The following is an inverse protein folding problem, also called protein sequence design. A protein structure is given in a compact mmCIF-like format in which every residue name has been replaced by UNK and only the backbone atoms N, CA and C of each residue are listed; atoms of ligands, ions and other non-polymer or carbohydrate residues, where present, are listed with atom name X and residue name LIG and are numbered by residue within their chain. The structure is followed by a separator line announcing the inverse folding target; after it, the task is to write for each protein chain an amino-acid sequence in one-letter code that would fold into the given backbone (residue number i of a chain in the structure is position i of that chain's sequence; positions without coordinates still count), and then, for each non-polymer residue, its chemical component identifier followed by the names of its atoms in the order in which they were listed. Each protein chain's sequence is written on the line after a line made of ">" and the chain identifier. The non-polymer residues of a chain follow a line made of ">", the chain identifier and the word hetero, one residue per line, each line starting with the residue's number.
data_IF_740966956183
#
_entry.id   IF_740966956183
#
_cell.length_a   1.000
_cell.length_b   1.000
_cell.length_c   1.000
_cell.angle_alpha   90.00
_cell.angle_beta   90.00
_cell.angle_gamma   90.00
#
_symmetry.space_group_name_H-M   'P 1'
#
loop_
_entity.id
_entity.type
_entity.pdbx_description
1 polymer ?
#
# COMPACT_ATOMS: atom_id res chain seq x y z
N UNK A 1 -46.93 25.49 23.39
CA UNK A 1 -46.53 25.76 24.91
C UNK A 1 -47.99 25.62 25.18
N UNK A 2 -47.55 24.44 26.38
CA UNK A 2 -47.73 24.31 27.99
C UNK A 2 -46.86 23.48 28.75
N UNK A 3 -46.94 23.95 30.05
CA UNK A 3 -46.26 23.35 31.13
C UNK A 3 -46.93 22.30 31.42
N UNK A 4 -46.11 21.05 31.53
CA UNK A 4 -46.20 19.89 31.94
C UNK A 4 -47.10 18.72 31.42
N UNK A 5 -46.65 17.52 30.98
CA UNK A 5 -47.28 16.44 30.38
C UNK A 5 -46.67 15.19 28.88
N UNK A 6 -46.43 14.28 28.78
CA UNK A 6 -45.62 14.03 27.50
C UNK A 6 -45.68 14.76 26.40
N UNK A 7 -45.10 15.16 25.72
CA UNK A 7 -45.47 15.85 24.54
C UNK A 7 -45.74 14.91 23.56
N UNK A 8 -46.97 14.63 22.56
CA UNK A 8 -47.06 14.16 21.50
C UNK A 8 -47.88 14.98 20.12
N UNK A 9 -46.67 15.18 19.36
CA UNK A 9 -46.81 15.89 18.01
C UNK A 9 -48.07 14.91 17.05
N UNK A 10 -49.13 14.89 16.88
CA UNK A 10 -49.89 14.18 15.80
C UNK A 10 -50.60 15.42 14.53
N UNK A 11 -49.98 14.43 13.13
CA UNK A 11 -50.08 15.13 11.87
C UNK A 11 -51.38 14.48 11.70
N UNK A 12 -52.61 14.74 11.41
CA UNK A 12 -53.84 14.68 10.84
C UNK A 12 -54.24 15.16 9.14
N UNK A 13 -54.75 14.43 8.12
CA UNK A 13 -55.48 15.00 7.32
C UNK A 13 -56.72 14.82 7.06
N UNK A 14 -57.44 15.52 6.63
CA UNK A 14 -59.05 15.61 5.94
C UNK A 14 -59.09 15.73 5.15
N UNK A 15 -59.77 14.82 4.32
CA UNK A 15 -59.51 14.98 2.76
C UNK A 15 -60.98 15.73 1.88
N UNK A 16 -62.12 16.09 3.21
CA UNK A 16 -63.20 17.07 2.60
C UNK A 16 -63.30 18.47 3.39
N UNK A 17 -64.24 19.30 2.79
CA UNK A 17 -64.23 20.53 3.77
C UNK A 17 -64.77 20.27 5.23
N UNK A 18 -65.08 19.27 5.13
CA UNK A 18 -66.46 19.28 6.71
C UNK A 18 -66.22 17.33 6.85
N UNK A 19 -65.76 17.16 8.25
CA UNK A 19 -65.52 15.60 8.54
C UNK A 19 -64.56 15.52 9.52
N UNK A 20 -64.11 14.23 9.90
CA UNK A 20 -63.17 13.98 10.83
C UNK A 20 -61.76 13.86 10.92
N UNK A 21 -60.63 14.05 11.64
CA UNK A 21 -59.16 14.52 11.23
C UNK A 21 -58.70 12.65 11.19
N UNK A 22 -58.10 11.97 10.13
CA UNK A 22 -57.97 10.96 10.34
C UNK A 22 -56.47 10.81 10.16
N UNK A 23 -55.84 9.74 10.53
CA UNK A 23 -54.61 9.77 10.63
C UNK A 23 -54.04 9.44 9.32
N UNK A 24 -52.58 10.44 8.97
CA UNK A 24 -51.98 9.96 8.14
C UNK A 24 -51.85 8.48 7.81
N UNK A 25 -52.22 7.50 6.32
CA UNK A 25 -51.96 6.40 5.98
C UNK A 25 -50.20 6.15 6.23
N UNK A 26 -49.91 5.23 6.65
CA UNK A 26 -47.92 4.93 6.62
C UNK A 26 -47.64 5.10 5.31
N UNK A 27 -48.69 4.73 3.92
CA UNK A 27 -48.23 4.65 2.43
C UNK A 27 -48.10 5.88 2.48
N UNK A 28 -48.49 7.30 2.73
CA UNK A 28 -47.91 8.30 2.48
C UNK A 28 -46.80 9.26 2.87
N UNK A 29 -46.15 8.30 3.94
CA UNK A 29 -44.85 9.07 4.31
C UNK A 29 -43.46 8.46 3.32
N UNK A 30 -43.65 9.47 2.41
CA UNK A 30 -41.91 8.60 1.68
C UNK A 30 -40.98 10.17 2.63
N UNK A 31 -39.73 8.91 2.81
CA UNK A 31 -38.30 9.84 3.41
C UNK A 31 -37.88 10.26 1.85
N UNK A 32 -38.17 11.93 1.58
CA UNK A 32 -37.80 12.58 0.65
C UNK A 32 -36.89 13.19 1.28
N UNK A 33 -35.31 13.17 1.12
CA UNK A 33 -34.70 13.88 1.77
C UNK A 33 -33.67 14.78 0.19
N UNK A 34 -34.40 16.65 0.45
CA UNK A 34 -33.87 17.05 -0.75
C UNK A 34 -33.40 18.16 -0.31
N UNK A 35 -32.03 18.23 0.22
CA UNK A 35 -31.47 19.12 0.93
C UNK A 35 -30.90 20.39 0.16
N UNK A 36 -30.87 19.86 -1.52
CA UNK A 36 -30.28 21.25 -2.61
C UNK A 36 -31.83 22.15 -2.87
N UNK A 37 -32.92 21.38 -2.42
CA UNK A 37 -34.10 21.86 -2.97
C UNK A 37 -34.16 21.92 -4.09
N UNK A 38 -33.99 21.25 -5.17
CA UNK A 38 -33.93 21.20 -6.55
C UNK A 38 -35.47 20.43 -6.80
N UNK A 39 -35.83 19.85 -6.12
CA UNK A 39 -37.13 19.22 -6.01
C UNK A 39 -37.06 18.16 -6.84
N UNK A 40 -36.00 17.43 -6.64
CA UNK A 40 -35.54 15.85 -6.88
C UNK A 40 -35.35 15.09 -5.23
N UNK A 41 -35.44 14.07 -5.28
CA UNK A 41 -34.76 13.38 -4.18
C UNK A 41 -33.39 13.05 -4.15
N UNK A 42 -32.71 13.57 -3.43
CA UNK A 42 -30.70 13.39 -3.20
C UNK A 42 -30.76 11.84 -3.37
N UNK A 43 -31.60 11.47 -2.44
CA UNK A 43 -31.49 9.69 -2.70
C UNK A 43 -31.54 9.01 -4.03
N UNK A 44 -31.51 10.18 -4.98
CA UNK A 44 -31.71 9.40 -6.25
C UNK A 44 -31.32 9.81 -7.48
N UNK A 45 -30.45 11.31 -6.87
CA UNK A 45 -29.38 11.93 -7.27
C UNK A 45 -27.63 11.49 -6.99
N UNK A 46 -27.80 11.10 -5.58
CA UNK A 46 -26.24 10.52 -5.32
C UNK A 46 -26.38 9.32 -4.59
N UNK A 47 -24.95 8.13 -4.55
CA UNK A 47 -24.92 7.35 -4.06
C UNK A 47 -25.07 7.52 -2.36
N UNK A 48 -25.50 6.30 -2.14
CA UNK A 48 -25.28 6.21 -0.28
C UNK A 48 -25.08 4.62 -0.36
N UNK A 49 -23.96 4.37 -0.48
CA UNK A 49 -22.92 2.97 -0.26
C UNK A 49 -23.06 2.69 1.09
N UNK A 50 -23.36 3.15 2.27
CA UNK A 50 -23.66 2.33 3.60
C UNK A 50 -25.31 1.65 3.95
N UNK A 51 -26.28 2.48 2.68
CA UNK A 51 -27.56 2.52 2.96
C UNK A 51 -28.27 3.25 4.08
N UNK A 52 -27.53 4.47 4.94
CA UNK A 52 -27.92 4.38 5.75
C UNK A 52 -29.33 5.94 5.59
N UNK A 53 -29.41 6.14 4.39
CA UNK A 53 -30.47 7.30 3.85
C UNK A 53 -30.05 8.57 4.00
N UNK A 54 -28.77 8.64 3.80
CA UNK A 54 -27.71 9.90 3.88
C UNK A 54 -27.18 9.64 2.76
N UNK A 55 -27.15 10.86 1.54
CA UNK A 55 -26.47 10.44 0.82
C UNK A 55 -24.85 10.68 0.68
N UNK A 56 -23.85 9.94 0.27
CA UNK A 56 -22.32 9.92 0.01
C UNK A 56 -22.12 11.33 0.09
N UNK A 57 -22.40 12.28 -0.64
CA UNK A 57 -21.99 13.64 -0.77
C UNK A 57 -22.19 14.65 -0.02
N UNK A 58 -23.46 14.12 0.87
CA UNK A 58 -24.14 14.80 2.73
C UNK A 58 -22.93 14.85 3.57
N UNK A 59 -22.95 13.12 3.74
CA UNK A 59 -21.82 12.50 4.36
C UNK A 59 -20.53 13.70 4.41
N UNK A 60 -20.16 13.34 3.55
CA UNK A 60 -18.60 14.36 3.07
C UNK A 60 -18.77 15.60 3.23
N UNK A 61 -19.68 16.47 3.45
CA UNK A 61 -19.77 17.78 3.11
C UNK A 61 -20.16 17.83 4.83
N UNK A 62 -20.29 17.13 6.00
CA UNK A 62 -20.35 17.19 7.23
C UNK A 62 -19.25 16.83 7.82
N UNK A 63 -18.07 16.29 6.83
CA UNK A 63 -16.72 15.75 7.50
C UNK A 63 -17.22 13.98 7.70
N UNK A 64 -17.51 13.30 6.96
CA UNK A 64 -17.68 12.15 6.64
C UNK A 64 -16.16 11.76 7.00
N UNK A 65 -15.92 10.53 7.16
CA UNK A 65 -14.85 9.81 6.92
C UNK A 65 -14.19 9.47 5.59
N UNK A 66 -13.04 9.93 5.29
CA UNK A 66 -12.38 9.69 4.02
C UNK A 66 -11.26 10.10 3.80
N UNK A 67 -10.48 9.14 4.43
CA UNK A 67 -9.28 9.26 5.13
C UNK A 67 -7.90 9.17 3.94
N UNK A 68 -8.66 8.80 2.93
CA UNK A 68 -7.67 8.65 1.73
C UNK A 68 -7.76 9.48 0.92
N UNK A 69 -8.19 10.38 1.39
CA UNK A 69 -9.20 12.21 0.63
C UNK A 69 -9.70 11.59 -1.03
N UNK A 70 -10.28 10.81 -1.49
CA UNK A 70 -10.26 10.32 -2.60
C UNK A 70 -11.93 10.87 -3.27
N UNK A 71 -12.70 11.54 -1.82
CA UNK A 71 -14.03 12.11 -2.43
C UNK A 71 -15.36 10.79 -2.16
N UNK A 72 -14.73 9.50 -1.78
CA UNK A 72 -15.53 8.71 -1.14
C UNK A 72 -15.59 8.28 0.34
N UNK A 73 -16.82 7.93 0.79
CA UNK A 73 -16.48 7.70 2.45
C UNK A 73 -15.92 6.20 2.67
N UNK A 74 -14.90 6.33 3.32
CA UNK A 74 -13.80 5.19 3.84
C UNK A 74 -15.22 3.84 3.81
N UNK A 75 -16.39 3.70 3.93
CA UNK A 75 -17.24 2.65 4.17
C UNK A 75 -17.66 2.47 2.88
N UNK A 76 -17.65 2.95 1.98
CA UNK A 76 -18.27 2.65 0.11
C UNK A 76 -16.79 2.30 -0.08
N UNK A 77 -15.43 2.71 0.32
CA UNK A 77 -14.20 1.99 -0.43
C UNK A 77 -14.23 0.50 0.48
N UNK A 78 -14.87 0.30 1.63
CA UNK A 78 -14.99 -0.90 1.96
C UNK A 78 -15.75 -1.89 1.43
N UNK A 79 -17.02 -1.22 1.07
CA UNK A 79 -18.36 -2.09 0.39
C UNK A 79 -17.48 -2.24 -1.00
N UNK A 80 -16.27 -1.67 -1.72
CA UNK A 80 -15.79 -1.94 -3.04
C UNK A 80 -14.79 -2.93 -2.90
N UNK A 81 -14.32 -3.23 -1.45
CA UNK A 81 -13.08 -4.26 -1.47
C UNK A 81 -11.89 -3.14 -0.82
N UNK A 82 -11.77 -2.08 -0.04
CA UNK A 82 -10.59 -1.55 0.47
C UNK A 82 -10.73 -2.68 1.86
N UNK A 83 -9.45 -2.63 2.12
CA UNK A 83 -9.30 -3.47 3.28
C UNK A 83 -9.63 -2.72 4.44
N UNK A 84 -10.12 -3.09 5.46
CA UNK A 84 -10.59 -2.94 6.90
C UNK A 84 -10.51 -4.24 7.67
N UNK A 85 -9.05 -4.08 7.89
CA UNK A 85 -8.90 -5.30 9.06
C UNK A 85 -9.56 -5.72 10.18
N UNK A 86 -9.28 -4.41 10.81
CA UNK A 86 -9.71 -4.52 12.05
C UNK A 86 -11.22 -4.02 12.42
N UNK A 87 -12.19 -3.93 11.37
CA UNK A 87 -13.10 -3.59 11.23
C UNK A 87 -14.09 -2.65 12.38
N UNK A 88 -13.15 -1.33 12.07
CA UNK A 88 -13.46 -0.30 12.85
C UNK A 88 -13.94 0.99 11.65
N UNK A 89 -13.89 0.80 10.97
CA UNK A 89 -15.04 1.62 9.49
C UNK A 89 -13.72 2.82 8.79
N UNK A 90 -12.50 2.31 9.34
CA UNK A 90 -11.49 3.41 8.73
C UNK A 90 -10.29 1.91 7.34
N UNK A 91 -10.57 2.60 6.35
CA UNK A 91 -9.52 1.99 5.45
C UNK A 91 -8.10 1.84 6.29
N UNK A 92 -7.22 0.40 6.12
CA UNK A 92 -6.22 -0.09 6.84
C UNK A 92 -5.07 1.25 5.98
N UNK A 93 -5.41 1.52 4.99
CA UNK A 93 -4.24 2.37 4.57
C UNK A 93 -3.95 3.77 5.09
N UNK A 94 -5.56 4.03 5.70
CA UNK A 94 -5.15 5.43 6.44
C UNK A 94 -4.55 5.21 8.02
N UNK A 95 -4.39 4.10 8.43
CA UNK A 95 -4.47 3.51 9.61
C UNK A 95 -2.26 2.66 9.85
N UNK A 96 -1.94 2.88 8.42
CA UNK A 96 -0.67 2.34 8.42
C UNK A 96 -0.04 3.47 8.89
N UNK A 97 1.01 3.58 9.80
CA UNK A 97 1.80 4.19 11.03
C UNK A 97 3.16 3.72 9.94
N UNK A 98 3.52 2.87 8.99
CA UNK A 98 4.55 2.57 8.63
C UNK A 98 4.98 3.10 7.14
N UNK A 99 5.67 3.82 7.26
CA UNK A 99 6.10 5.02 5.91
C UNK A 99 6.69 4.45 5.22
N UNK A 100 6.93 5.00 3.69
CA UNK A 100 8.12 4.44 2.86
C UNK A 100 7.34 3.44 2.02
N UNK A 101 8.03 2.69 1.15
CA UNK A 101 7.72 1.08 0.23
C UNK A 101 8.15 0.46 0.35
N UNK A 102 7.64 -1.00 -0.14
CA UNK A 102 7.70 -1.74 0.33
C UNK A 102 8.60 -2.47 -1.10
N UNK A 103 10.18 -2.40 -0.63
CA UNK A 103 11.17 -2.70 -1.81
C UNK A 103 11.52 -4.39 -1.46
N UNK A 104 11.24 -4.72 -2.89
CA UNK A 104 11.67 -6.43 -3.36
C UNK A 104 12.74 -6.38 -4.25
N UNK A 105 14.10 -7.51 -3.90
CA UNK A 105 15.08 -7.33 -4.58
C UNK A 105 15.49 -8.77 -4.99
N UNK A 106 15.83 -9.03 -6.46
CA UNK A 106 15.98 -10.03 -7.43
C UNK A 106 16.89 -10.24 -8.05
N UNK A 107 17.47 -11.70 -8.07
CA UNK A 107 18.63 -11.31 -9.40
C UNK A 107 17.82 -10.85 -10.61
N UNK A 108 18.32 -10.24 -11.53
CA UNK A 108 17.84 -9.78 -12.90
C UNK A 108 18.31 -11.40 -13.97
N UNK A 109 17.51 -11.66 -15.13
CA UNK A 109 17.71 -12.48 -15.61
C UNK A 109 16.88 -11.95 -16.99
N UNK A 110 17.00 -12.06 -18.32
CA UNK A 110 17.44 -11.55 -19.78
C UNK A 110 18.07 -10.80 -20.06
N UNK A 111 17.60 -9.80 -20.48
CA UNK A 111 18.45 -8.24 -20.94
C UNK A 111 20.09 -8.26 -22.04
N UNK A 112 19.89 -9.60 -22.76
CA UNK A 112 21.01 -9.78 -23.31
C UNK A 112 20.62 -9.96 -24.64
N UNK A 113 19.54 -9.63 -25.12
CA UNK A 113 19.17 -8.96 -26.65
C UNK A 113 17.77 -8.07 -26.11
N UNK A 114 17.73 -6.72 -27.32
CA UNK A 114 16.54 -6.05 -27.40
C UNK A 114 15.08 -6.95 -27.65
N UNK A 115 15.36 -8.12 -27.67
CA UNK A 115 14.01 -9.07 -27.75
C UNK A 115 13.74 -9.77 -26.33
N UNK A 116 14.48 -9.64 -25.50
CA UNK A 116 14.27 -10.14 -24.21
C UNK A 116 14.79 -9.15 -23.38
N UNK A 117 13.80 -8.33 -22.62
CA UNK A 117 13.88 -7.69 -22.24
C UNK A 117 14.23 -8.05 -20.31
N UNK A 118 14.94 -7.51 -19.55
CA UNK A 118 15.59 -8.07 -18.28
C UNK A 118 14.14 -7.97 -17.22
N UNK A 119 14.44 -8.61 -16.75
CA UNK A 119 13.10 -9.19 -15.83
C UNK A 119 13.69 -9.56 -14.38
N UNK A 120 12.83 -9.57 -13.19
CA UNK A 120 12.78 -10.14 -12.23
C UNK A 120 13.02 -11.94 -12.46
N UNK A 121 13.99 -12.23 -11.49
CA UNK A 121 14.41 -13.50 -11.38
C UNK A 121 14.03 -14.30 -10.10
N UNK A 122 15.09 -14.57 -9.54
CA UNK A 122 14.91 -15.46 -8.02
C UNK A 122 14.96 -14.07 -6.81
N UNK A 123 13.98 -13.90 -6.43
CA UNK A 123 13.42 -13.32 -5.06
C UNK A 123 14.68 -13.50 -4.10
N UNK A 124 15.84 -12.34 -3.94
CA UNK A 124 16.58 -12.66 -2.82
C UNK A 124 16.66 -11.92 -1.93
N UNK A 125 15.58 -10.79 -1.43
CA UNK A 125 15.38 -10.38 -0.14
C UNK A 125 14.36 -9.14 -0.29
N UNK A 126 13.87 -8.86 0.34
CA UNK A 126 12.72 -7.52 1.00
C UNK A 126 12.80 -6.85 2.20
N UNK A 127 12.28 -5.85 2.11
CA UNK A 127 12.38 -4.91 3.06
C UNK A 127 11.57 -3.33 2.76
N UNK A 128 11.56 -2.85 3.82
CA UNK A 128 10.62 -1.33 3.88
C UNK A 128 11.40 -0.19 3.58
N UNK A 129 11.63 0.32 2.70
CA UNK A 129 12.56 1.52 2.30
C UNK A 129 11.43 2.99 2.81
N UNK A 130 12.01 3.67 3.80
CA UNK A 130 11.50 4.83 4.22
C UNK A 130 11.22 6.07 3.05
N UNK A 131 12.36 6.11 2.12
CA UNK A 131 12.34 6.72 1.10
C UNK A 131 13.27 5.88 -0.34
N UNK A 132 12.89 6.53 -1.47
CA UNK A 132 14.03 5.97 -2.61
C UNK A 132 15.21 7.07 -2.99
N UNK A 133 16.25 6.72 -1.76
CA UNK A 133 17.11 8.04 -1.96
C UNK A 133 18.73 7.44 -2.23
N UNK A 134 19.15 6.69 -2.71
CA UNK A 134 20.36 5.52 -2.51
C UNK A 134 21.19 6.25 -3.80
N UNK A 135 22.42 6.98 -3.51
CA UNK A 135 23.68 7.24 -3.88
C UNK A 135 24.80 6.56 -3.85
N UNK A 136 24.91 5.32 -4.31
CA UNK A 136 25.73 5.07 -4.10
C UNK A 136 26.47 4.34 -3.08
N UNK A 137 27.54 3.19 -3.18
CA UNK A 137 28.06 2.20 -2.34
C UNK A 137 26.80 0.98 -2.07
N UNK A 138 27.74 -0.07 -0.97
CA UNK A 138 26.24 -0.96 -0.82
C UNK A 138 25.32 -1.05 -0.08
N UNK A 139 24.27 -0.61 -0.87
CA UNK A 139 22.50 -0.29 -0.03
C UNK A 139 21.90 -1.31 -0.35
N UNK A 140 21.81 -2.45 -1.20
CA UNK A 140 21.48 -3.61 -0.95
C UNK A 140 21.06 -4.22 0.19
N UNK A 141 20.22 -4.67 0.44
CA UNK A 141 20.28 -5.75 1.63
C UNK A 141 21.10 -7.23 1.81
N UNK A 142 21.60 -7.75 2.55
CA UNK A 142 22.73 -8.26 2.54
C UNK A 142 22.18 -9.73 2.15
N UNK A 143 23.25 -10.16 1.14
CA UNK A 143 23.12 -11.66 -0.06
C UNK A 143 22.24 -11.10 -1.27
N UNK A 144 22.19 -9.83 -1.56
CA UNK A 144 21.65 -9.36 -2.59
C UNK A 144 23.18 -8.72 -2.94
N UNK A 145 23.49 -8.90 -4.57
CA UNK A 145 24.65 -8.57 -5.31
C UNK A 145 24.70 -7.10 -5.59
N UNK A 146 26.01 -6.69 -5.98
CA UNK A 146 26.28 -5.34 -6.47
C UNK A 146 25.50 -5.10 -7.72
N UNK A 147 25.41 -6.21 -8.62
CA UNK A 147 25.15 -5.86 -9.81
C UNK A 147 24.31 -7.27 -10.42
N UNK A 148 23.73 -6.71 -11.69
CA UNK A 148 22.23 -8.18 -12.42
C UNK A 148 21.48 -7.97 -11.55
N UNK A 149 21.23 -6.99 -10.67
CA UNK A 149 19.78 -6.89 -9.85
C UNK A 149 18.97 -6.46 -10.09
N UNK A 150 17.75 -6.65 -9.81
CA UNK A 150 16.03 -5.77 -9.86
C UNK A 150 15.79 -5.12 -8.86
N UNK A 151 14.91 -4.05 -8.35
CA UNK A 151 14.57 -3.80 -7.03
C UNK A 151 13.01 -3.26 -7.52
N UNK A 152 12.28 -3.70 -6.80
CA UNK A 152 10.73 -3.26 -7.28
C UNK A 152 10.29 -2.66 -6.10
N UNK A 153 10.17 -1.44 -5.84
CA UNK A 153 9.25 -0.88 -4.77
C UNK A 153 7.74 -0.40 -5.00
N UNK A 154 6.99 -1.24 -3.96
CA UNK A 154 5.19 -0.56 -4.34
C UNK A 154 4.95 -0.18 -3.05
N UNK A 155 4.01 0.64 -2.99
CA UNK A 155 2.87 1.06 -2.11
C UNK A 155 2.07 1.92 -2.57
N UNK A 156 1.82 3.19 -1.94
CA UNK A 156 0.78 4.15 -1.76
C UNK A 156 1.52 5.26 -1.94
N UNK A 157 1.15 6.67 -2.83
CA UNK A 157 1.31 7.80 -2.62
C UNK A 157 0.44 8.85 -2.05
N UNK A 158 0.81 9.43 -0.95
CA UNK A 158 -0.27 10.18 -0.38
C UNK A 158 -0.20 12.03 -0.81
N UNK A 159 -0.72 12.44 -1.62
CA UNK A 159 -0.46 13.70 -1.84
C UNK A 159 -0.74 14.98 -1.00
N UNK A 160 -0.32 15.92 -0.24
CA UNK A 160 -0.13 16.97 0.14
C UNK A 160 -1.56 18.01 -0.13
N UNK A 161 -1.94 18.71 1.03
CA UNK A 161 -3.09 19.10 0.64
C UNK A 161 -3.44 20.10 -0.64
N UNK A 162 -2.81 19.75 -1.72
CA UNK A 162 -2.42 20.49 -3.15
C UNK A 162 -2.96 19.89 -4.33
N UNK A 163 -4.04 20.37 -4.75
CA UNK A 163 -4.63 19.63 -6.22
C UNK A 163 -3.64 20.17 -7.43
N UNK A 164 -3.33 19.56 -8.35
CA UNK A 164 -2.67 20.20 -9.71
C UNK A 164 -1.86 19.22 -10.61
N UNK A 165 -0.85 19.59 -10.89
CA UNK A 165 0.61 19.02 -12.16
C UNK A 165 1.44 18.49 -10.88
N UNK A 166 2.15 17.85 -10.84
CA UNK A 166 2.99 17.02 -10.02
C UNK A 166 3.94 17.09 -11.01
N UNK A 167 5.47 16.86 -10.69
CA UNK A 167 6.24 16.55 -11.77
C UNK A 167 6.96 15.64 -10.91
N UNK A 168 7.37 14.41 -11.92
CA UNK A 168 7.98 13.20 -11.04
C UNK A 168 9.25 13.15 -12.14
N UNK A 169 10.48 12.58 -11.20
CA UNK A 169 11.43 12.74 -11.58
C UNK A 169 12.47 11.76 -10.98
N UNK A 170 13.23 10.92 -11.55
CA UNK A 170 13.76 9.68 -11.09
C UNK A 170 15.67 9.82 -11.93
N UNK A 171 16.60 9.75 -10.94
CA UNK A 171 18.11 9.68 -11.05
C UNK A 171 18.48 8.42 -11.30
N UNK A 172 18.74 7.40 -11.43
CA UNK A 172 18.80 5.98 -11.95
C UNK A 172 19.95 5.94 -12.57
N UNK A 173 21.27 4.72 -12.26
CA UNK A 173 21.87 3.81 -12.89
C UNK A 173 22.11 2.66 -12.14
N UNK A 174 21.80 1.84 -13.35
CA UNK A 174 21.26 1.81 -14.56
C UNK A 174 19.52 2.33 -14.82
N UNK A 175 19.07 1.47 -15.26
CA UNK A 175 17.33 1.72 -15.78
C UNK A 175 16.56 1.65 -14.53
N UNK A 176 15.04 2.14 -14.94
CA UNK A 176 13.71 2.69 -14.33
C UNK A 176 13.24 2.37 -15.15
N UNK A 177 11.32 2.38 -14.42
CA UNK A 177 10.36 2.62 -14.65
C UNK A 177 9.69 3.14 -13.54
N UNK A 178 8.27 3.86 -13.44
CA UNK A 178 7.96 4.55 -12.14
C UNK A 178 6.41 4.85 -12.98
N UNK A 179 5.49 4.32 -12.08
CA UNK A 179 3.63 3.79 -12.15
C UNK A 179 3.21 4.55 -10.80
N UNK A 180 2.12 5.35 -11.23
CA UNK A 180 1.79 6.14 -10.52
C UNK A 180 -0.12 6.25 -10.95
N UNK A 181 -0.58 5.74 -10.04
CA UNK A 181 -2.01 5.29 -10.17
C UNK A 181 -2.37 4.12 -11.33
N UNK A 182 -1.20 3.24 -11.00
CA UNK A 182 -0.98 2.20 -12.44
C UNK A 182 -0.82 2.21 -13.83
N UNK A 183 -0.38 3.73 -13.70
CA UNK A 183 -0.20 4.20 -15.03
C UNK A 183 1.62 4.67 -14.91
N UNK A 184 1.62 3.83 -15.96
CA UNK A 184 3.21 4.17 -16.39
C UNK A 184 3.65 5.38 -17.11
N UNK A 185 4.51 5.86 -16.16
CA UNK A 185 4.47 7.52 -16.64
C UNK A 185 6.33 8.06 -16.82
N UNK A 186 7.02 6.82 -16.03
CA UNK A 186 8.71 7.21 -16.44
C UNK A 186 8.50 6.01 -17.13
N UNK A 187 9.33 5.83 -18.38
CA UNK A 187 10.04 4.38 -19.24
C UNK A 187 10.92 4.23 -19.47
N UNK A 188 12.48 3.88 -18.57
CA UNK A 188 13.96 4.17 -19.00
C UNK A 188 14.28 3.03 -18.90
N UNK A 189 13.86 1.55 -18.93
CA UNK A 189 13.64 0.63 -18.96
C UNK A 189 15.28 -0.29 -19.41
N UNK A 190 15.32 0.07 -21.23
CA UNK A 190 16.89 -0.86 -21.72
C UNK A 190 18.43 0.84 -21.59
N UNK A 191 17.66 1.94 -20.76
CA UNK A 191 19.03 3.23 -20.77
C UNK A 191 19.39 2.83 -19.89
N UNK A 192 21.19 2.77 -19.75
CA UNK A 192 21.75 3.11 -18.80
C UNK A 192 21.37 4.46 -17.76
N UNK A 193 23.04 4.79 -16.74
CA UNK A 193 22.66 6.18 -15.81
C UNK A 193 22.33 7.51 -16.83
N UNK A 194 20.71 7.54 -16.09
CA UNK A 194 20.44 8.98 -16.71
C UNK A 194 19.02 9.31 -15.33
N UNK A 195 19.14 10.69 -16.52
CA UNK A 195 17.53 10.95 -15.33
C UNK A 195 16.37 10.65 -16.22
N UNK A 196 14.85 10.75 -15.17
CA UNK A 196 13.13 10.59 -15.65
C UNK A 196 12.57 11.36 -15.53
N UNK A 197 12.21 12.08 -16.03
CA UNK A 197 10.80 12.88 -15.80
C UNK A 197 9.08 12.74 -16.49
N UNK A 198 8.41 12.77 -15.60
CA UNK A 198 7.01 12.82 -16.35
C UNK A 198 6.34 13.72 -15.06
N UNK A 199 4.84 13.91 -15.47
CA UNK A 199 3.87 14.96 -15.04
C UNK A 199 2.45 13.97 -14.98
N UNK A 200 1.97 14.35 -14.01
CA UNK A 200 0.44 13.42 -13.36
C UNK A 200 -0.26 14.41 -12.90
N UNK A 201 -1.11 15.06 -13.13
CA UNK A 201 -2.39 15.73 -12.69
C UNK A 201 -3.04 14.71 -11.36
N UNK A 202 -2.99 15.27 -10.15
CA UNK A 202 -3.17 14.16 -8.69
C UNK A 202 -4.16 15.65 -8.22
N UNK A 203 -5.13 14.65 -7.35
CA UNK A 203 -6.14 15.62 -6.48
C UNK A 203 -4.84 15.79 -4.80
N UNK A 204 -5.60 16.90 -4.46
CA UNK A 204 -4.90 16.63 -2.75
C UNK A 204 -5.67 15.81 -1.82
N UNK A 205 -4.96 15.79 -0.94
CA UNK A 205 -4.99 14.82 0.23
C UNK A 205 -5.58 13.86 0.16
N UNK A 206 -5.02 12.63 -1.37
CA UNK A 206 -5.47 11.63 -2.08
C UNK A 206 -4.58 10.53 -2.14
N UNK A 207 -4.37 9.28 -1.70
CA UNK A 207 -3.75 8.77 -1.93
C UNK A 207 -3.74 8.10 -3.50
N UNK A 208 -2.65 7.45 -4.10
CA UNK A 208 -2.28 7.09 -5.10
C UNK A 208 -1.93 5.54 -5.38
N UNK A 209 -1.78 4.47 -5.99
CA UNK A 209 -0.56 3.51 -6.01
C UNK A 209 0.44 4.07 -6.57
N UNK A 210 1.36 3.68 -5.76
CA UNK A 210 3.02 3.78 -6.96
C UNK A 210 4.14 2.57 -6.90
N UNK A 211 4.11 2.70 -7.56
CA UNK A 211 5.36 1.40 -7.95
C UNK A 211 6.91 2.50 -9.02
N UNK A 212 7.53 2.02 -8.44
CA UNK A 212 9.09 1.87 -9.14
C UNK A 212 9.41 0.72 -9.32
N UNK A 213 9.83 0.87 -10.46
CA UNK A 213 10.99 -0.53 -10.74
C UNK A 213 12.35 -0.06 -11.30
N UNK A 214 13.43 -0.62 -10.65
CA UNK A 214 15.18 -0.36 -11.03
C UNK A 214 15.63 -1.31 -11.06
N UNK A 215 16.99 -1.34 -12.12
CA UNK A 215 17.45 -2.23 -12.29
C UNK A 215 19.07 -2.10 -12.50
N UNK A 216 20.33 -2.68 -12.01
CA UNK A 216 21.50 -2.39 -11.88
C UNK A 216 22.19 -3.56 -12.87
N UNK A 217 22.59 -2.81 -13.86
CA UNK A 217 23.39 -4.01 -14.66
C UNK A 217 24.94 -4.75 -14.90
N UNK A 218 25.48 -3.04 -14.26
CA UNK A 218 27.20 -3.14 -13.72
C UNK A 218 27.67 -1.59 -13.24
N UNK A 219 28.07 -1.64 -12.47
CA UNK A 219 28.92 -0.30 -12.14
C UNK A 219 28.59 0.52 -11.13
N UNK A 220 28.45 2.00 -10.91
CA UNK A 220 27.83 2.50 -9.22
C UNK A 220 26.07 2.33 -9.53
N UNK A 221 25.40 1.96 -8.08
CA UNK A 221 24.51 2.15 -8.22
C UNK A 221 23.80 3.02 -7.60
N UNK A 222 23.20 3.98 -8.29
CA UNK A 222 22.12 5.16 -8.38
C UNK A 222 20.26 5.11 -8.40
N UNK A 223 19.91 5.09 -7.20
CA UNK A 223 18.55 5.13 -7.46
C UNK A 223 17.56 6.36 -6.83
N UNK A 224 16.78 7.19 -7.41
CA UNK A 224 16.02 8.25 -6.52
C UNK A 224 14.69 8.39 -7.13
N UNK A 225 13.81 8.65 -6.12
CA UNK A 225 12.64 9.03 -6.55
C UNK A 225 12.36 10.80 -5.96
N UNK A 226 11.89 11.54 -7.09
CA UNK A 226 11.52 12.78 -6.34
C UNK A 226 10.75 13.24 -6.82
N UNK A 227 10.00 14.38 -6.65
CA UNK A 227 9.01 15.30 -7.16
C UNK A 227 8.92 16.68 -6.64
N UNK A 228 8.33 17.84 -7.26
CA UNK A 228 8.07 19.39 -7.51
C UNK A 228 6.54 18.92 -7.48
N UNK A 229 6.02 19.59 -6.46
CA UNK A 229 4.73 20.30 -6.00
C UNK A 229 3.80 20.89 -6.80
N UNK A 230 2.66 21.29 -7.10
CA UNK A 230 2.06 21.85 -8.39
C UNK A 230 2.33 23.97 -7.77
N UNK A 231 2.52 24.14 -6.43
CA UNK A 231 2.66 25.23 -5.47
C UNK A 231 4.47 25.80 -6.12
N UNK A 232 5.26 24.71 -6.33
CA UNK A 232 6.78 24.61 -6.13
C UNK A 232 7.42 24.69 -7.80
N UNK A 233 6.83 24.91 -8.89
CA UNK A 233 6.67 24.31 -9.60
C UNK A 233 7.96 25.46 -10.43
N UNK A 234 8.79 25.39 -11.22
CA UNK A 234 9.66 25.58 -11.77
C UNK A 234 11.30 25.80 -10.71
N UNK A 235 10.76 25.06 -9.72
CA UNK A 235 12.04 24.96 -8.44
C UNK A 235 13.19 23.70 -8.86
N UNK A 236 13.27 23.66 -7.90
CA UNK A 236 14.45 21.76 -8.00
C UNK A 236 13.33 20.93 -7.47
N UNK A 237 13.63 19.41 -8.25
CA UNK A 237 12.56 18.56 -7.54
C UNK A 237 13.37 17.93 -6.37
N UNK A 238 12.35 17.68 -5.01
CA UNK A 238 13.48 16.98 -3.70
C UNK A 238 12.65 15.52 -3.55
N UNK A 239 13.36 15.05 -2.56
CA UNK A 239 13.20 13.45 -3.19
C UNK A 239 12.33 13.34 -2.38
N UNK A 240 10.84 12.39 -2.30
CA UNK A 240 10.04 12.10 -2.03
C UNK A 240 10.22 11.69 -0.45
N UNK A 241 9.48 12.70 0.25
CA UNK A 241 9.58 12.22 1.93
C UNK A 241 8.78 11.17 2.21
N UNK A 242 9.38 10.64 3.41
CA UNK A 242 8.54 9.18 3.91
C UNK A 242 7.18 9.65 4.03
N UNK A 243 6.75 10.28 4.82
CA UNK A 243 5.49 11.32 5.34
C UNK A 243 4.79 11.57 3.61
N UNK A 244 5.02 11.39 2.13
CA UNK A 244 4.16 11.39 1.70
C UNK A 244 4.18 9.63 0.72
N UNK A 245 4.80 8.64 1.33
CA UNK A 245 4.80 7.56 1.00
C UNK A 245 4.49 6.67 2.30
N UNK A 246 3.54 5.99 1.68
CA UNK A 246 2.97 4.47 2.74
C UNK A 246 2.91 3.17 1.74
N UNK A 247 3.32 2.10 2.64
CA UNK A 247 3.27 1.22 2.46
C UNK A 247 1.47 0.88 1.89
N UNK A 248 1.02 0.41 1.00
CA UNK A 248 0.06 0.13 0.93
C UNK A 248 -0.24 -0.99 0.80
N UNK A 249 -0.99 -1.21 1.68
CA UNK A 249 -1.46 -3.03 2.46
C UNK A 249 -0.53 -4.29 2.20
N UNK A 250 0.22 -4.20 2.47
CA UNK A 250 1.83 -5.14 2.12
C UNK A 250 1.40 -6.33 2.45
N UNK A 251 1.24 -7.51 1.38
CA UNK A 251 1.43 -8.51 0.86
C UNK A 251 1.96 -9.80 0.97
N UNK A 252 3.17 -9.66 1.87
CA UNK A 252 4.37 -10.46 1.79
C UNK A 252 3.96 -12.06 1.67
N UNK A 253 2.71 -12.35 1.47
CA UNK A 253 2.97 -14.02 1.62
C UNK A 253 2.44 -14.24 -0.50
N UNK A 254 1.88 -13.12 -0.12
CA UNK A 254 1.13 -13.02 -1.90
C UNK A 254 0.19 -13.68 -2.10
N UNK A 255 -1.00 -13.73 -0.77
CA UNK A 255 -2.04 -14.56 -1.00
C UNK A 255 -3.43 -13.75 -1.60
N UNK A 256 -2.96 -12.51 -1.74
CA UNK A 256 -4.00 -11.38 -1.89
C UNK A 256 -4.79 -10.95 -1.05
N UNK A 257 -4.20 -10.87 -0.15
CA UNK A 257 -4.94 -10.43 1.41
C UNK A 257 -3.72 -9.68 1.97
N UNK A 258 -4.05 -8.51 2.42
CA UNK A 258 -2.74 -7.81 3.17
C UNK A 258 -2.72 -8.22 4.33
N UNK A 259 -1.27 -8.00 4.83
CA UNK A 259 -0.46 -8.25 5.99
C UNK A 259 -1.06 -8.24 7.49
N UNK A 260 -1.57 -6.99 7.21
CA UNK A 260 -2.29 -6.33 8.29
C UNK A 260 -3.75 -7.26 8.65
N UNK A 261 -4.10 -7.84 7.28
CA UNK A 261 -5.44 -8.67 7.53
C UNK A 261 -4.83 -9.80 7.83
N UNK A 262 -3.92 -10.37 7.80
CA UNK A 262 -3.54 -11.56 7.61
C UNK A 262 -3.35 -12.03 9.25
N UNK A 263 -2.31 -10.73 9.56
CA UNK A 263 -2.37 -10.37 11.17
C UNK A 263 -3.00 -10.68 11.90
N UNK A 264 -4.27 -9.77 11.62
CA UNK A 264 -5.62 -9.39 12.52
C UNK A 264 -6.66 -11.21 12.15
N UNK A 265 -6.31 -11.72 11.38
CA UNK A 265 -7.57 -12.86 11.13
C UNK A 265 -6.51 -14.05 11.75
N UNK A 266 -4.62 -14.12 12.15
CA UNK A 266 -4.10 -14.99 12.75
C UNK A 266 -3.43 -15.83 11.73
N UNK A 267 -3.72 -15.83 10.20
CA UNK A 267 -3.60 -16.04 9.15
C UNK A 267 -2.11 -16.04 8.75
N UNK A 268 -1.03 -14.93 9.30
CA UNK A 268 -0.15 -14.61 9.31
C UNK A 268 0.90 -13.75 10.72
N UNK A 269 2.02 -14.15 11.03
CA UNK A 269 2.58 -14.40 12.39
C UNK A 269 3.01 -13.02 12.51
N UNK A 270 3.02 -12.57 13.42
CA UNK A 270 3.55 -11.01 13.50
C UNK A 270 4.32 -11.10 15.04
N UNK A 271 5.18 -10.74 15.45
CA UNK A 271 6.16 -10.40 16.67
C UNK A 271 5.48 -9.05 17.95
N UNK A 272 4.67 -8.44 17.02
CA UNK A 272 4.18 -7.20 17.61
C UNK A 272 4.48 -5.71 17.08
N UNK A 273 5.38 -5.79 16.22
CA UNK A 273 6.23 -5.18 15.40
C UNK A 273 5.07 -4.49 14.24
N UNK A 274 4.28 -4.61 13.92
CA UNK A 274 3.37 -4.61 12.60
C UNK A 274 4.01 -4.80 11.70
N UNK A 275 5.09 -5.76 11.32
CA UNK A 275 5.83 -6.53 10.19
C UNK A 275 5.67 -7.80 9.99
N UNK A 276 4.91 -8.42 9.12
CA UNK A 276 4.70 -10.16 9.17
C UNK A 276 6.08 -10.57 9.06
N UNK A 277 6.24 -11.98 10.29
CA UNK A 277 7.45 -12.41 10.42
C UNK A 277 8.04 -12.84 8.76
N UNK A 278 7.39 -13.15 7.43
CA UNK A 278 7.57 -13.14 6.36
C UNK A 278 7.94 -12.03 5.34
N UNK A 279 7.95 -10.80 5.91
CA UNK A 279 8.18 -9.88 5.54
C UNK A 279 9.54 -8.97 5.92
N UNK A 280 9.84 -9.48 7.21
CA UNK A 280 11.19 -8.98 8.12
C UNK A 280 11.98 -9.75 7.25
N UNK A 281 13.21 -8.65 7.07
CA UNK A 281 14.71 -9.68 7.18
C UNK A 281 14.81 -10.15 8.19
N UNK A 282 15.07 -12.00 7.84
CA UNK A 282 15.20 -12.56 9.20
C UNK A 282 16.02 -12.08 9.77
N UNK A 283 16.00 -11.84 11.61
CA UNK A 283 16.94 -11.91 12.17
C UNK A 283 18.39 -12.67 12.61
N UNK A 284 18.27 -13.87 11.94
CA UNK A 284 19.22 -15.29 11.84
C UNK A 284 19.01 -15.99 10.31
N UNK A 285 19.95 -15.79 9.07
CA UNK A 285 19.65 -16.76 8.52
C UNK A 285 19.59 -18.16 8.36
N UNK A 286 20.02 -18.55 9.19
CA UNK A 286 19.91 -20.11 10.06
C UNK A 286 18.67 -20.22 10.18
N UNK A 287 17.15 -19.71 10.19
CA UNK A 287 16.33 -20.11 10.87
C UNK A 287 15.30 -20.17 9.73
N UNK A 288 15.54 -21.61 8.83
CA UNK A 288 15.15 -22.00 8.15
C UNK A 288 13.57 -22.47 8.16
N UNK A 289 12.95 -22.98 9.52
CA UNK A 289 11.35 -22.65 9.61
C UNK A 289 10.74 -22.10 9.72
N UNK A 290 11.48 -20.59 10.30
CA UNK A 290 11.23 -19.46 10.68
C UNK A 290 10.31 -18.98 11.90
N UNK A 291 10.64 -20.78 13.17
CA UNK A 291 10.16 -20.37 14.57
C UNK A 291 10.84 -19.28 15.51
N UNK A 292 11.79 -18.46 14.99
CA UNK A 292 12.55 -17.19 15.82
C UNK A 292 13.59 -17.91 16.74
N UNK A 293 14.21 -19.37 16.61
CA UNK A 293 14.80 -20.02 17.31
C UNK A 293 15.51 -21.03 15.75
N UNK A 294 17.36 -21.13 16.06
CA UNK A 294 17.76 -21.80 15.29
C UNK A 294 18.02 -23.38 15.86
N UNK A 295 17.25 -24.45 15.58
CA UNK A 295 16.75 -25.45 16.06
C UNK A 295 17.65 -27.01 15.50
N UNK A 296 17.58 -28.02 15.80
CA UNK A 296 17.68 -28.92 14.88
C UNK A 296 16.38 -29.38 14.28
N UNK A 297 15.43 -28.36 14.37
CA UNK A 297 14.54 -28.14 13.00
C UNK A 297 14.74 -27.87 11.80
N UNK A 298 15.39 -26.84 11.73
CA UNK A 298 16.23 -25.55 10.90
C UNK A 298 17.65 -26.37 10.65
N UNK A 299 18.27 -27.31 11.16
CA UNK A 299 19.34 -28.50 10.57
C UNK A 299 19.35 -29.13 10.04
N UNK A 300 17.69 -30.05 10.16
CA UNK A 300 17.18 -31.10 9.48
C UNK A 300 17.00 -30.33 7.90
N UNK A 301 16.40 -29.11 8.13
CA UNK A 301 16.06 -28.51 6.66
C UNK A 301 17.48 -28.54 5.75
N UNK A 302 18.24 -27.47 6.35
CA UNK A 302 20.13 -27.35 5.68
C UNK A 302 20.31 -29.05 5.13
N UNK A 303 20.20 -30.09 6.27
CA UNK A 303 21.01 -31.06 5.72
C UNK A 303 20.18 -31.65 4.61
N UNK A 304 18.48 -31.55 4.41
CA UNK A 304 18.13 -31.96 3.11
C UNK A 304 18.71 -31.29 1.95
N UNK A 305 19.15 -30.46 2.40
CA UNK A 305 19.50 -29.21 1.18
C UNK A 305 20.86 -29.64 0.80
N UNK A 306 21.23 -30.49 1.67
CA UNK A 306 23.03 -30.94 1.21
C UNK A 306 23.38 -31.10 -0.32
N UNK A 307 24.50 -30.37 -0.41
CA UNK A 307 24.94 -30.30 -2.03
C UNK A 307 23.76 -29.61 -3.02
N UNK A 308 22.93 -28.94 -2.89
CA UNK A 308 21.99 -27.75 -3.19
C UNK A 308 22.11 -26.54 -2.77
N UNK A 309 21.35 -25.46 -3.43
CA UNK A 309 21.30 -24.46 -3.37
C UNK A 309 20.20 -23.71 -2.31
N UNK A 310 19.29 -24.56 -1.38
CA UNK A 310 18.39 -24.38 -0.59
C UNK A 310 18.90 -24.46 0.96
N UNK A 311 20.46 -24.44 1.18
CA UNK A 311 20.25 -24.14 2.46
C UNK A 311 21.75 -22.91 2.63
N UNK A 312 21.90 -22.81 1.57
CA UNK A 312 23.18 -21.73 0.87
C UNK A 312 23.59 -20.80 1.82
N UNK A 313 24.00 -20.45 3.12
CA UNK A 313 23.71 -19.61 4.29
C UNK A 313 25.07 -18.56 3.99
N UNK A 314 26.48 -19.25 3.05
CA UNK A 314 27.51 -18.36 2.75
C UNK A 314 27.56 -17.29 0.77
N UNK A 315 26.27 -17.87 0.53
CA UNK A 315 26.21 -17.68 -0.73
C UNK A 315 27.00 -18.30 -1.96
N UNK A 316 27.51 -19.03 -1.64
CA UNK A 316 28.76 -20.13 -2.78
C UNK A 316 28.26 -21.16 -3.98
N UNK A 317 26.91 -21.00 -3.60
CA UNK A 317 25.93 -22.19 -4.47
C UNK A 317 25.53 -23.57 -4.13
N UNK A 318 26.11 -23.41 -2.59
CA UNK A 318 26.04 -25.13 -2.47
C UNK A 318 26.22 -25.23 -0.94
N UNK A 319 24.78 -25.94 -0.76
CA UNK A 319 24.51 -26.75 0.86
C UNK A 319 26.05 -27.12 1.26
N UNK A 320 26.75 -26.75 2.21
CA UNK A 320 27.72 -28.19 2.07
C UNK A 320 28.61 -27.49 4.08
N UNK A 321 29.40 -27.94 4.62
CA UNK A 321 30.13 -27.94 5.86
C UNK A 321 30.35 -26.51 6.58
N UNK A 322 30.73 -25.90 5.59
CA UNK A 322 30.29 -24.30 5.88
C UNK A 322 28.98 -23.90 5.92
N UNK A 323 28.46 -24.07 5.30
CA UNK A 323 26.71 -23.45 5.69
C UNK A 323 26.23 -24.05 7.13
N UNK A 324 26.45 -25.19 7.33
CA UNK A 324 26.22 -25.94 8.36
C UNK A 324 26.93 -25.02 10.08
N UNK A 325 28.58 -24.85 9.54
CA UNK A 325 29.34 -23.67 10.44
C UNK A 325 28.27 -22.74 10.71
N UNK A 326 27.91 -22.00 9.85
CA UNK A 326 26.89 -20.42 9.81
C UNK A 326 25.79 -21.02 10.38
N UNK A 327 25.07 -21.97 10.05
CA UNK A 327 23.80 -22.60 11.24
C UNK A 327 24.03 -22.58 12.76
N UNK A 328 25.17 -23.48 13.13
CA UNK A 328 25.54 -23.68 13.82
C UNK A 328 25.68 -22.67 15.15
N UNK A 329 26.66 -21.81 14.43
CA UNK A 329 27.05 -20.20 14.92
C UNK A 329 25.61 -19.62 15.54
N UNK A 330 24.82 -19.63 14.90
CA UNK A 330 23.46 -18.95 15.19
C UNK A 330 22.20 -19.25 15.85
N UNK A 331 22.87 -21.14 16.76
CA UNK A 331 22.02 -21.56 17.58
C UNK A 331 21.24 -20.72 18.57
N UNK A 332 20.26 -21.10 18.74
CA UNK A 332 19.05 -20.87 19.95
C UNK A 332 18.28 -18.98 19.24
N UNK A 333 17.57 -18.77 20.53
CA UNK A 333 16.76 -17.67 19.86
C UNK A 333 17.52 -16.75 18.92
N UNK A 334 16.72 -15.76 17.99
CA UNK A 334 17.67 -14.71 17.20
C UNK A 334 16.78 -13.61 17.66
N UNK A 335 18.35 -12.78 17.98
CA UNK A 335 18.46 -11.40 18.68
C UNK A 335 19.07 -10.29 17.94
#
# INVERSE_FOLDING_TARGET
>A
REFGGDQRMRVRVRMAETGPWDALPGSWYRTRVDLNSNGASDLCEFGDCDDNKVPDNIQLAQGGPDCNGNGKLDACDIAVGAPDCNGNGAIDTCESTVNGLYGRYFTAIGGSDPADPLRPGTLLSKRFDAKIDFNGGNWFPDGVPDNDVIAIWTGALLTPNESGVYEFHTDTDDGCRLYVDNALIIDRWLGGQGTGFATKTLQGQTTYSIRMEFHEGAGEQRASLRWLLPSQQGGSPAICPSSALRVATPDCNQNGQPDDCDIANGTLPNPGDGIPIPCATAPCPGDFNRDGVVTGTDLGVLLGAWGASGGDLNGDGVTNGTDLGILLGQWGTCN
#
